data_IF_281073423179
#
_entry.id   IF_281073423179
#
_cell.length_a   1.000
_cell.length_b   1.000
_cell.length_c   1.000
_cell.angle_alpha   90.00
_cell.angle_beta   90.00
_cell.angle_gamma   90.00
#
_symmetry.space_group_name_H-M   'P 1'
#
loop_
_entity.id
_entity.type
_entity.pdbx_description
1 polymer ?
#
# COMPACT_ATOMS: atom_id res chain seq x y z
N UNK A 1 2.47 3.21 9.25
CA UNK A 1 3.42 1.95 9.67
C UNK A 1 3.71 1.02 9.65
N UNK A 2 4.62 -0.20 9.82
CA UNK A 2 4.66 -1.80 9.09
C UNK A 2 3.80 -2.52 9.84
N UNK A 3 3.41 -3.80 9.58
CA UNK A 3 2.41 -4.91 9.70
C UNK A 3 3.33 -6.17 10.15
N UNK A 4 3.66 -6.70 10.98
CA UNK A 4 3.70 -7.61 11.45
C UNK A 4 2.90 -8.23 11.38
N UNK A 5 2.84 -9.59 9.96
CA UNK A 5 2.06 -10.65 9.56
C UNK A 5 2.31 -11.78 10.76
N UNK A 6 1.68 -11.69 12.08
CA UNK A 6 2.29 -12.73 13.08
C UNK A 6 1.77 -14.41 12.77
N UNK A 7 2.61 -14.94 12.61
CA UNK A 7 2.30 -16.48 13.10
C UNK A 7 4.10 -16.61 12.57
N UNK A 8 5.28 -15.86 12.08
CA UNK A 8 6.46 -16.37 12.39
C UNK A 8 7.40 -15.11 12.84
N UNK A 9 8.11 -15.69 13.54
CA UNK A 9 9.28 -14.76 14.12
C UNK A 9 10.26 -13.69 12.96
N UNK A 10 9.64 -13.78 11.71
CA UNK A 10 10.42 -12.87 10.89
C UNK A 10 10.27 -10.88 11.00
N UNK A 11 11.09 -10.47 10.56
CA UNK A 11 11.02 -9.21 10.58
C UNK A 11 10.86 -8.64 9.20
N UNK A 12 10.13 -7.86 9.34
CA UNK A 12 9.61 -6.97 7.88
C UNK A 12 11.20 -6.83 7.68
N UNK A 13 10.70 -7.07 5.69
CA UNK A 13 12.46 -6.74 5.05
C UNK A 13 12.94 -5.30 4.83
N UNK A 14 11.88 -4.38 5.56
CA UNK A 14 12.14 -2.99 5.61
C UNK A 14 11.45 -1.78 7.11
N UNK A 15 12.31 -2.55 8.05
CA UNK A 15 11.76 -1.70 9.17
C UNK A 15 11.90 -0.43 9.86
N UNK A 16 12.86 0.09 9.17
CA UNK A 16 13.05 1.65 9.38
C UNK A 16 12.85 2.56 7.68
N UNK A 17 11.95 1.87 7.02
CA UNK A 17 11.44 2.99 5.73
C UNK A 17 11.15 4.18 6.09
N UNK A 18 9.53 3.75 7.38
CA UNK A 18 9.28 5.29 7.64
C UNK A 18 10.29 6.16 8.01
N UNK A 19 11.33 5.35 9.34
CA UNK A 19 11.79 6.36 10.19
C UNK A 19 12.96 6.98 8.83
N UNK A 20 13.53 6.28 8.11
CA UNK A 20 14.50 6.87 6.42
C UNK A 20 13.78 7.41 5.88
N UNK A 21 12.28 7.83 5.56
CA UNK A 21 11.41 8.98 4.53
C UNK A 21 11.20 10.17 6.05
N UNK A 22 10.91 9.78 7.27
CA UNK A 22 11.21 10.79 8.15
C UNK A 22 12.23 11.85 7.87
N UNK A 23 13.24 11.40 7.95
CA UNK A 23 14.59 11.88 7.41
C UNK A 23 14.99 11.74 6.08
N UNK A 24 13.91 12.15 5.72
CA UNK A 24 14.29 12.69 3.87
C UNK A 24 13.40 13.73 3.86
N UNK A 25 14.47 15.25 4.23
CA UNK A 25 13.88 16.56 4.39
C UNK A 25 13.71 16.87 3.19
N UNK A 26 14.60 16.80 2.01
CA UNK A 26 14.85 17.31 0.59
C UNK A 26 13.33 16.28 -0.28
N UNK A 27 12.92 15.19 0.06
CA UNK A 27 11.96 14.84 -0.60
C UNK A 27 10.44 14.87 -0.27
N UNK A 28 10.71 14.22 1.68
CA UNK A 28 9.40 14.69 2.08
C UNK A 28 8.30 15.95 2.41
N UNK A 29 7.78 16.45 2.14
CA UNK A 29 6.84 17.85 2.70
C UNK A 29 7.33 17.92 4.23
N UNK A 30 7.54 19.55 4.16
CA UNK A 30 8.36 19.98 5.65
C UNK A 30 7.43 19.81 6.58
N UNK A 31 5.76 20.07 6.38
CA UNK A 31 5.19 19.95 6.95
C UNK A 31 4.14 18.54 8.01
N UNK A 32 4.99 17.62 6.77
CA UNK A 32 4.45 15.93 6.96
C UNK A 32 5.47 15.43 8.77
N UNK A 33 4.66 15.03 9.33
CA UNK A 33 5.66 14.09 10.67
C UNK A 33 5.01 12.69 10.33
N UNK A 34 5.82 11.82 10.10
CA UNK A 34 5.34 10.50 10.50
C UNK A 34 5.47 9.77 11.86
N UNK A 35 3.97 9.48 12.43
CA UNK A 35 4.24 9.28 13.82
C UNK A 35 3.47 8.06 13.71
N UNK A 36 3.85 6.52 14.83
CA UNK A 36 2.78 6.08 15.56
C UNK A 36 1.85 6.15 16.43
N UNK A 37 0.91 6.67 16.10
CA UNK A 37 -0.33 6.67 16.93
C UNK A 37 -0.52 5.60 18.07
N UNK A 38 -0.33 4.47 18.13
CA UNK A 38 -0.21 3.40 19.06
C UNK A 38 1.03 2.91 19.77
N UNK A 39 1.55 3.55 19.41
CA UNK A 39 3.03 3.45 20.02
C UNK A 39 2.88 2.46 21.01
N UNK A 40 3.69 1.96 22.20
CA UNK A 40 3.51 1.10 23.45
C UNK A 40 4.50 2.40 24.00
N UNK A 41 4.93 2.97 23.94
CA UNK A 41 5.64 4.32 24.59
C UNK A 41 7.05 3.69 25.55
N UNK A 42 7.07 2.80 26.09
CA UNK A 42 7.95 2.21 26.61
C UNK A 42 7.99 0.61 26.34
N UNK A 43 9.42 0.48 26.42
CA UNK A 43 9.72 -1.19 25.99
C UNK A 43 9.10 -1.81 26.80
N UNK A 44 8.14 -3.50 26.28
CA UNK A 44 7.82 -4.59 26.64
C UNK A 44 8.70 -5.40 27.45
N UNK A 45 9.06 -6.62 27.71
CA UNK A 45 9.98 -7.79 28.00
C UNK A 45 9.18 -8.39 27.16
N UNK A 46 8.44 -8.58 26.09
CA UNK A 46 7.44 -9.42 24.80
C UNK A 46 8.44 -8.92 23.81
N UNK A 47 8.03 -7.83 23.93
CA UNK A 47 8.71 -6.75 22.62
C UNK A 47 10.20 -6.86 22.40
N UNK A 48 10.90 -6.71 23.80
CA UNK A 48 12.22 -6.62 23.83
C UNK A 48 12.52 -8.33 23.38
N UNK A 49 11.94 -9.98 23.57
CA UNK A 49 12.31 -11.09 23.41
C UNK A 49 12.31 -11.21 22.28
N UNK A 50 10.97 -11.09 21.31
CA UNK A 50 10.61 -11.03 20.07
C UNK A 50 12.20 -10.78 19.11
N UNK A 51 12.58 -9.34 19.37
CA UNK A 51 13.68 -8.65 18.41
C UNK A 51 14.91 -9.26 18.94
N UNK A 52 14.89 -9.56 20.48
CA UNK A 52 16.48 -10.91 20.44
C UNK A 52 16.05 -12.15 19.82
N UNK A 53 14.81 -12.43 19.33
CA UNK A 53 15.08 -14.17 18.60
C UNK A 53 14.63 -13.44 17.14
N UNK A 54 14.74 -12.11 16.76
CA UNK A 54 15.12 -12.00 15.30
C UNK A 54 15.92 -11.55 15.12
N UNK A 55 16.89 -11.02 15.89
CA UNK A 55 18.08 -10.35 15.70
C UNK A 55 19.21 -10.76 16.59
N UNK A 56 19.58 -12.06 16.83
CA UNK A 56 19.76 -12.71 18.42
C UNK A 56 21.29 -12.37 18.68
N UNK A 57 22.56 -11.87 17.02
CA UNK A 57 23.73 -11.83 17.13
C UNK A 57 24.60 -10.15 17.12
N UNK A 58 22.97 -9.11 16.79
CA UNK A 58 23.64 -7.62 17.33
C UNK A 58 22.25 -7.13 18.14
N UNK A 59 21.25 -7.05 17.77
CA UNK A 59 20.23 -6.00 17.92
C UNK A 59 20.52 -4.47 17.21
N UNK A 60 21.56 -4.16 16.69
CA UNK A 60 22.24 -3.29 16.08
C UNK A 60 23.28 -2.53 17.45
N UNK A 61 24.38 -3.55 17.93
CA UNK A 61 24.92 -3.36 18.91
C UNK A 61 24.45 -2.63 20.61
N UNK A 62 23.45 -3.18 20.76
CA UNK A 62 22.66 -2.45 22.08
C UNK A 62 22.59 -3.31 22.71
N UNK A 63 23.24 -2.61 24.09
CA UNK A 63 23.14 -2.63 25.40
C UNK A 63 21.61 -3.32 26.10
N UNK A 64 21.91 -4.50 26.81
CA UNK A 64 20.47 -4.41 27.30
C UNK A 64 20.15 -3.46 27.98
N UNK A 65 20.78 -2.28 28.83
CA UNK A 65 20.46 -1.32 29.44
C UNK A 65 19.62 -0.54 28.46
N UNK A 66 19.67 -0.22 27.15
CA UNK A 66 18.92 0.45 26.21
C UNK A 66 17.55 -0.47 25.46
N UNK A 67 17.60 -1.46 26.27
CA UNK A 67 16.09 -2.27 25.86
C UNK A 67 15.44 -3.20 26.68
N UNK A 68 15.75 -2.46 27.76
CA UNK A 68 15.34 -2.73 29.19
C UNK A 68 13.85 -2.45 29.43
N UNK A 69 12.96 -3.48 30.16
CA UNK A 69 11.95 -3.17 30.48
C UNK A 69 11.89 -1.90 31.09
N UNK A 70 10.76 -1.16 30.33
CA UNK A 70 10.60 0.61 30.71
C UNK A 70 11.35 1.53 29.83
N UNK A 71 12.22 0.91 29.49
CA UNK A 71 12.90 2.29 28.72
C UNK A 71 12.20 2.63 27.42
N UNK A 72 12.14 3.80 27.34
CA UNK A 72 10.91 4.73 26.08
C UNK A 72 11.55 4.26 24.95
N UNK A 73 10.89 3.78 24.41
CA UNK A 73 10.74 3.82 22.34
C UNK A 73 10.55 5.09 21.91
N UNK A 74 11.49 5.33 21.31
CA UNK A 74 11.73 6.07 20.32
C UNK A 74 11.69 5.41 18.67
N UNK A 75 11.47 6.91 17.65
CA UNK A 75 11.46 6.67 15.97
C UNK A 75 12.46 5.84 15.59
N UNK A 76 14.20 5.89 16.49
CA UNK A 76 15.11 4.89 16.04
C UNK A 76 15.24 3.48 16.37
N UNK A 77 13.92 3.12 17.06
CA UNK A 77 13.43 1.67 17.26
C UNK A 77 13.01 1.10 16.21
N UNK A 78 13.07 -0.02 15.79
CA UNK A 78 12.25 -0.78 14.60
C UNK A 78 10.39 -0.92 15.27
N UNK A 79 10.65 -1.86 16.70
CA UNK A 79 9.50 -1.87 17.27
C UNK A 79 8.32 -0.62 17.17
N UNK A 80 9.23 0.70 17.25
CA UNK A 80 8.61 1.59 17.22
C UNK A 80 7.49 2.20 15.76
N UNK A 81 7.66 1.18 14.88
CA UNK A 81 7.60 1.25 13.45
C UNK A 81 6.03 -0.05 13.20
N UNK A 82 6.49 -0.68 14.26
CA UNK A 82 5.93 -2.00 13.64
C UNK A 82 4.49 -1.75 14.53
N UNK A 83 3.19 -3.00 14.19
CA UNK A 83 1.14 -2.96 14.21
C UNK A 83 1.66 -4.85 14.14
N UNK A 84 1.53 -4.96 15.16
CA UNK A 84 0.75 -6.01 15.78
C UNK A 84 -0.14 -6.88 15.42
N UNK A 85 -0.57 -6.85 13.89
CA UNK A 85 -2.20 -7.47 13.23
C UNK A 85 -2.92 -8.39 13.93
N UNK A 86 -2.72 -8.82 14.92
CA UNK A 86 -3.14 -9.89 15.69
C UNK A 86 -3.62 -9.28 17.39
N UNK A 87 -2.94 -8.39 17.59
CA UNK A 87 -3.57 -7.67 18.76
C UNK A 87 -4.05 -6.58 18.71
N UNK A 88 -3.89 -5.77 17.55
CA UNK A 88 -4.68 -4.26 16.97
C UNK A 88 -6.09 -4.63 16.67
N UNK A 89 -7.23 -3.33 17.20
CA UNK A 89 -8.43 -3.56 17.43
C UNK A 89 -8.57 -2.63 15.61
N UNK A 90 -9.65 -3.03 15.37
CA UNK A 90 -10.02 -2.49 14.30
C UNK A 90 -9.88 -0.23 14.48
N UNK A 91 -10.33 -0.35 15.65
CA UNK A 91 -10.34 1.13 16.18
C UNK A 91 -8.40 1.57 16.34
N UNK A 92 -7.81 0.46 16.50
CA UNK A 92 -6.40 0.68 17.23
C UNK A 92 -5.60 1.26 15.04
N UNK A 93 -6.18 0.04 14.38
CA UNK A 93 -6.16 0.41 12.61
C UNK A 93 -6.50 1.62 12.02
N UNK A 94 -7.96 2.01 12.73
CA UNK A 94 -8.02 3.20 11.91
C UNK A 94 -7.31 5.05 11.75
N UNK A 95 -6.59 4.55 13.08
CA UNK A 95 -6.03 5.61 13.78
C UNK A 95 -4.35 6.02 12.71
N UNK A 96 -4.43 4.84 11.89
CA UNK A 96 -3.13 5.07 10.79
C UNK A 96 -3.72 5.63 9.68
N UNK A 97 -2.80 6.14 9.19
CA UNK A 97 -3.34 6.41 6.97
C UNK A 97 -2.58 5.75 6.46
N UNK A 98 -1.15 5.42 6.49
CA UNK A 98 -0.92 4.23 5.13
C UNK A 98 -0.28 2.74 6.59
N UNK A 99 -0.10 2.11 6.17
CA UNK A 99 0.09 0.92 6.63
C UNK A 99 1.58 0.20 5.33
N UNK A 100 2.08 -0.22 5.88
CA UNK A 100 3.55 -0.99 5.01
C UNK A 100 3.62 -2.50 5.96
N UNK A 101 3.12 -3.10 4.38
CA UNK A 101 3.87 -4.63 4.20
C UNK A 101 4.72 -4.76 3.47
N UNK A 102 6.00 -5.28 3.89
CA UNK A 102 7.32 -5.42 3.19
C UNK A 102 7.39 -6.79 3.77
N UNK A 103 6.82 -8.44 3.52
CA UNK A 103 7.34 -9.43 4.15
C UNK A 103 9.10 -9.84 3.63
N UNK A 104 9.13 -10.47 4.66
CA UNK A 104 10.69 -11.24 4.28
C UNK A 104 10.25 -12.98 3.82
N UNK A 105 9.67 -13.31 3.05
CA UNK A 105 9.05 -14.34 2.75
C UNK A 105 7.67 -14.44 2.33
N UNK A 106 6.58 -16.24 2.21
CA UNK A 106 5.52 -16.30 2.23
C UNK A 106 4.48 -15.18 3.12
N UNK A 107 3.57 -15.02 2.86
CA UNK A 107 2.07 -14.51 3.19
C UNK A 107 1.20 -15.15 3.02
N UNK A 108 0.74 -15.40 4.65
CA UNK A 108 -0.26 -16.26 4.46
C UNK A 108 -1.27 -15.73 5.95
N UNK A 109 -2.42 -15.21 5.14
CA UNK A 109 -3.51 -14.10 6.64
C UNK A 109 -4.69 -15.01 6.71
N UNK A 110 -4.42 -14.83 8.39
CA UNK A 110 -6.07 -15.63 8.39
C UNK A 110 -7.28 -14.27 8.63
N UNK A 111 -7.96 -15.53 7.97
CA UNK A 111 -9.73 -14.77 7.82
C UNK A 111 -9.65 -13.53 9.18
N UNK A 112 -9.64 -13.33 9.92
CA UNK A 112 -9.70 -12.25 10.60
C UNK A 112 -8.91 -11.07 10.42
N UNK A 113 -6.98 -11.30 10.30
CA UNK A 113 -6.38 -10.64 9.98
C UNK A 113 -6.75 -9.99 8.37
N UNK A 114 -7.21 -10.79 7.47
CA UNK A 114 -7.34 -9.99 6.01
C UNK A 114 -8.94 -9.43 6.60
N UNK A 115 -9.46 -9.14 6.96
CA UNK A 115 -10.86 -8.96 7.35
C UNK A 115 -10.65 -7.40 8.22
N UNK A 116 -9.59 -7.61 9.15
CA UNK A 116 -9.29 -5.92 9.68
C UNK A 116 -8.37 -5.35 8.82
N UNK A 117 -7.38 -5.57 7.87
CA UNK A 117 -7.11 -4.86 6.40
C UNK A 117 -8.19 -4.15 5.29
N UNK A 118 -9.14 -5.02 5.04
CA UNK A 118 -10.15 -4.94 4.30
C UNK A 118 -10.76 -3.61 4.98
N UNK A 119 -11.27 -3.65 5.98
CA UNK A 119 -11.59 -2.52 6.79
C UNK A 119 -10.99 -1.37 7.00
N UNK A 120 -9.91 -1.34 7.25
CA UNK A 120 -8.76 -0.84 7.10
C UNK A 120 -8.37 0.15 5.53
N UNK A 121 -8.89 -1.09 4.36
CA UNK A 121 -8.70 0.14 3.33
C UNK A 121 -9.74 0.98 2.96
N UNK A 122 -11.17 -0.32 3.13
CA UNK A 122 -12.37 0.45 3.05
C UNK A 122 -12.33 1.95 3.41
N UNK A 123 -12.07 1.60 4.83
CA UNK A 123 -12.06 3.14 5.67
C UNK A 123 -11.19 4.78 5.48
N UNK A 124 -10.81 4.35 3.67
CA UNK A 124 -10.20 5.10 3.47
C UNK A 124 -8.34 5.15 4.15
N UNK A 125 -7.78 4.07 4.45
CA UNK A 125 -6.64 3.51 4.72
C UNK A 125 -5.61 3.46 3.21
N UNK A 126 -4.25 3.62 3.54
CA UNK A 126 -3.69 2.74 2.23
C UNK A 126 -2.81 2.16 2.70
N UNK A 127 -3.10 0.76 2.31
CA UNK A 127 -2.67 -0.47 2.62
C UNK A 127 -1.16 -0.70 1.14
N UNK A 128 0.14 -0.20 1.94
CA UNK A 128 1.33 -0.52 0.61
C UNK A 128 1.58 -1.86 0.81
N UNK A 129 1.76 -2.79 -0.37
CA UNK A 129 2.58 -3.86 0.02
C UNK A 129 3.79 -4.05 -0.96
N UNK A 130 5.15 -4.23 -0.59
CA UNK A 130 6.27 -4.33 -1.10
C UNK A 130 7.05 -5.43 -0.74
N UNK A 131 6.41 -6.76 -2.09
CA UNK A 131 6.90 -7.74 -1.65
C UNK A 131 8.24 -7.96 -2.90
N UNK A 132 9.44 -8.60 -1.75
CA UNK A 132 10.60 -9.23 -2.57
C UNK A 132 10.75 -10.18 -2.82
N UNK A 133 10.88 -10.33 -4.67
CA UNK A 133 10.95 -11.09 -5.85
C UNK A 133 12.31 -11.81 -5.52
N UNK A 134 13.31 -11.41 -4.28
CA UNK A 134 14.83 -12.16 -4.17
C UNK A 134 14.55 -13.70 -3.51
N UNK A 135 13.57 -13.84 -2.90
CA UNK A 135 13.03 -14.90 -2.06
C UNK A 135 12.50 -15.51 -3.37
N UNK A 136 13.13 -16.75 -4.00
CA UNK A 136 12.94 -17.71 -4.63
C UNK A 136 11.48 -18.31 -4.81
N UNK A 137 10.14 -17.85 -6.09
CA UNK A 137 9.11 -18.64 -6.08
C UNK A 137 9.37 -19.93 -6.20
N UNK A 138 8.28 -20.55 -5.22
CA UNK A 138 6.84 -20.26 -5.41
C UNK A 138 6.23 -19.64 -4.33
N UNK A 139 7.61 -18.63 -3.22
CA UNK A 139 6.60 -17.83 -2.26
C UNK A 139 6.10 -16.94 -2.07
N UNK A 140 5.42 -16.55 -3.16
CA UNK A 140 4.03 -15.75 -3.14
C UNK A 140 3.30 -15.24 -1.80
N UNK A 141 2.55 -14.33 -2.24
CA UNK A 141 1.20 -14.59 -1.37
C UNK A 141 0.30 -15.50 -1.53
N UNK A 142 0.02 -16.70 -0.19
CA UNK A 142 -1.27 -17.67 -0.44
C UNK A 142 -2.57 -17.15 -1.05
N UNK A 143 -2.47 -18.14 -2.34
CA UNK A 143 -4.05 -17.79 -3.03
C UNK A 143 -5.18 -17.95 -2.34
N UNK A 144 -5.28 -18.59 -1.00
CA UNK A 144 -6.53 -18.90 -0.39
C UNK A 144 -6.46 -18.06 0.97
N UNK A 145 -4.92 -17.19 1.63
CA UNK A 145 -5.06 -16.58 2.62
C UNK A 145 -4.25 -15.32 2.39
N UNK A 146 -5.19 -14.34 1.41
CA UNK A 146 -3.84 -13.44 0.32
C UNK A 146 -4.60 -12.59 1.24
N UNK A 147 -4.44 -11.03 0.67
CA UNK A 147 -4.71 -9.90 1.20
C UNK A 147 -5.85 -8.90 0.75
N UNK A 148 -6.21 -8.17 0.87
CA UNK A 148 -7.80 -8.00 0.61
C UNK A 148 -8.18 -7.85 -0.93
N UNK A 149 -7.11 -7.38 -1.38
CA UNK A 149 -7.42 -7.64 -3.06
C UNK A 149 -6.03 -9.03 -3.66
N UNK A 150 -6.58 -10.22 -3.81
CA UNK A 150 -6.07 -10.76 -4.21
C UNK A 150 -5.19 -11.02 -5.15
N UNK A 151 -3.89 -11.13 -5.24
CA UNK A 151 -2.80 -11.56 -6.37
C UNK A 151 -2.01 -12.60 -6.11
N UNK A 152 -1.30 -12.79 -7.04
CA UNK A 152 0.01 -13.80 -6.61
C UNK A 152 1.05 -13.39 -7.67
N UNK A 153 2.42 -13.78 -7.71
CA UNK A 153 3.68 -13.29 -7.84
C UNK A 153 4.63 -14.59 -9.07
N UNK A 154 4.53 -13.88 -9.75
CA UNK A 154 5.10 -15.22 -11.05
C UNK A 154 6.57 -14.71 -11.51
N UNK A 155 7.60 -15.41 -11.57
CA UNK A 155 8.81 -15.55 -11.71
C UNK A 155 8.95 -15.63 -13.30
N UNK A 156 9.64 -14.44 -14.08
CA UNK A 156 9.93 -14.26 -15.54
C UNK A 156 11.47 -14.17 -15.28
N UNK A 157 11.50 -15.47 -16.26
CA UNK A 157 12.93 -15.38 -17.13
C UNK A 157 13.37 -14.21 -18.12
N UNK A 158 14.58 -14.04 -18.00
CA UNK A 158 15.00 -13.07 -19.04
C UNK A 158 15.08 -13.60 -20.57
N UNK A 159 14.92 -13.04 -22.03
CA UNK A 159 14.81 -11.56 -21.61
C UNK A 159 13.29 -10.50 -21.90
N UNK A 160 13.21 -9.48 -21.44
CA UNK A 160 12.54 -9.09 -21.20
C UNK A 160 12.73 -7.69 -22.71
N UNK A 161 11.50 -7.80 -22.96
CA UNK A 161 11.62 -6.39 -24.57
C UNK A 161 10.90 -4.97 -24.38
N UNK A 162 10.64 -4.70 -22.77
CA UNK A 162 10.91 -3.33 -22.89
C UNK A 162 9.75 -3.20 -21.52
N UNK A 163 9.63 -1.87 -20.96
CA UNK A 163 9.30 -0.70 -20.38
C UNK A 163 7.73 -0.28 -20.66
N UNK A 164 6.42 -0.37 -19.68
CA UNK A 164 5.32 0.19 -19.90
C UNK A 164 5.04 0.92 -18.68
N UNK A 165 4.94 2.16 -18.44
CA UNK A 165 4.31 2.87 -17.15
C UNK A 165 3.18 3.78 -17.80
N UNK A 166 2.78 3.86 -16.71
CA UNK A 166 1.71 4.86 -16.61
C UNK A 166 1.98 6.17 -15.94
N UNK A 167 3.00 7.38 -16.96
CA UNK A 167 2.87 8.44 -16.39
C UNK A 167 2.24 9.02 -15.51
N UNK A 168 1.09 9.24 -16.04
CA UNK A 168 0.40 10.21 -15.34
C UNK A 168 -0.42 10.01 -13.94
N UNK A 169 -0.83 8.57 -13.76
CA UNK A 169 -1.28 8.30 -12.42
C UNK A 169 -0.21 8.61 -11.22
N UNK A 170 -1.10 9.13 -10.37
CA UNK A 170 -0.86 9.97 -8.86
C UNK A 170 0.36 9.80 -8.25
N UNK A 171 0.61 8.27 -8.69
CA UNK A 171 1.69 7.30 -8.37
C UNK A 171 2.88 7.42 -8.42
N UNK A 172 3.35 7.83 -9.65
CA UNK A 172 4.05 8.60 -11.05
C UNK A 172 4.33 10.09 -10.60
N UNK A 173 3.12 11.14 -10.66
CA UNK A 173 3.02 12.08 -10.98
C UNK A 173 2.37 13.39 -9.91
N UNK A 174 2.37 12.85 -8.65
CA UNK A 174 1.46 13.66 -7.72
C UNK A 174 2.14 12.77 -6.14
N UNK A 175 2.42 13.44 -5.60
CA UNK A 175 2.85 15.35 -5.40
C UNK A 175 4.19 15.18 -6.06
N UNK A 176 4.79 14.67 -6.53
CA UNK A 176 6.30 14.33 -7.01
C UNK A 176 6.46 13.79 -8.32
N UNK A 177 7.30 14.02 -9.01
CA UNK A 177 7.51 13.63 -10.15
C UNK A 177 7.99 12.82 -10.24
N UNK A 178 7.86 11.21 -10.74
CA UNK A 178 9.16 10.15 -11.25
C UNK A 178 9.20 9.96 -12.04
N UNK A 179 10.67 10.55 -12.41
CA UNK A 179 11.01 10.69 -14.15
C UNK A 179 11.42 8.92 -14.39
N UNK A 180 11.31 8.70 -15.54
CA UNK A 180 12.10 7.43 -16.17
C UNK A 180 13.61 7.34 -15.19
N UNK A 181 14.07 8.23 -15.13
CA UNK A 181 15.64 7.99 -14.58
C UNK A 181 15.47 7.61 -13.14
N UNK A 182 14.48 7.95 -12.22
CA UNK A 182 13.64 7.87 -11.29
C UNK A 182 13.04 6.01 -11.17
N UNK A 183 12.37 5.83 -12.24
CA UNK A 183 11.65 4.68 -12.02
C UNK A 183 12.35 3.30 -12.88
N UNK A 184 13.79 3.60 -13.28
CA UNK A 184 14.97 2.92 -13.70
C UNK A 184 15.72 2.50 -12.42
N UNK A 185 16.36 3.65 -11.11
CA UNK A 185 16.80 3.37 -10.04
C UNK A 185 15.75 2.59 -9.23
N UNK A 186 14.02 2.53 -9.40
CA UNK A 186 13.09 1.86 -8.67
C UNK A 186 13.20 0.21 -9.40
N UNK A 187 14.23 -0.36 -10.29
CA UNK A 187 13.88 -1.25 -10.95
C UNK A 187 14.88 -2.17 -10.08
N UNK A 188 14.94 -3.40 -10.12
CA UNK A 188 16.15 -3.96 -8.68
C UNK A 188 17.68 -4.51 -9.33
N UNK A 189 18.10 -4.09 -8.45
CA UNK A 189 19.32 -4.57 -8.83
C UNK A 189 20.25 -5.88 -8.48
N UNK A 190 20.65 -6.18 -9.55
CA UNK A 190 21.42 -7.69 -9.45
C UNK A 190 22.36 -7.69 -8.82
N UNK A 191 22.93 -7.97 -7.80
CA UNK A 191 24.24 -8.64 -7.19
C UNK A 191 24.95 -7.04 -6.94
N UNK A 192 24.53 -6.27 -6.01
CA UNK A 192 25.12 -5.18 -5.92
C UNK A 192 25.92 -4.02 -7.23
N UNK A 193 25.86 -4.90 -8.71
CA UNK A 193 26.19 -4.13 -9.56
C UNK A 193 25.22 -3.27 -10.18
N UNK A 194 25.54 -2.05 -10.59
CA UNK A 194 24.77 -1.14 -10.83
C UNK A 194 23.69 -0.89 -12.29
N UNK A 195 23.50 -2.08 -12.39
CA UNK A 195 22.89 -2.74 -13.25
C UNK A 195 20.98 -2.84 -13.09
N UNK A 196 20.48 -1.68 -13.24
CA UNK A 196 18.99 -2.32 -13.15
C UNK A 196 18.82 -2.75 -14.11
N UNK A 197 18.09 -4.09 -13.39
CA UNK A 197 17.66 -4.95 -14.70
C UNK A 197 16.38 -4.72 -14.22
N UNK A 198 14.94 -5.53 -14.80
CA UNK A 198 13.78 -5.66 -14.70
C UNK A 198 13.65 -6.47 -13.37
N UNK A 199 12.63 -6.96 -12.90
CA UNK A 199 12.37 -7.78 -11.42
C UNK A 199 12.01 -8.83 -12.68
N UNK A 200 12.92 -9.72 -11.86
CA UNK A 200 12.62 -11.08 -12.39
C UNK A 200 11.54 -12.26 -12.35
N UNK A 201 10.31 -10.99 -11.31
CA UNK A 201 8.96 -11.36 -11.25
C UNK A 201 7.67 -10.36 -11.73
N UNK A 202 6.39 -10.81 -11.68
CA UNK A 202 5.63 -9.71 -12.12
C UNK A 202 4.57 -10.66 -10.96
N UNK A 203 3.27 -9.43 -11.21
CA UNK A 203 1.83 -9.72 -10.43
C UNK A 203 1.25 -10.18 -11.19
N UNK A 204 0.10 -11.10 -10.89
CA UNK A 204 -0.58 -11.78 -11.80
C UNK A 204 -1.90 -11.96 -10.84
N UNK A 205 -3.09 -12.03 -11.40
CA UNK A 205 -4.42 -12.98 -11.04
C UNK A 205 -3.78 -14.25 -10.30
N UNK A 206 -4.81 -14.43 -9.07
CA UNK A 206 -4.53 -15.85 -8.51
C UNK A 206 -4.98 -16.95 -8.88
N UNK A 207 -4.74 -18.12 -9.73
CA UNK A 207 -5.06 -18.90 -9.96
C UNK A 207 -4.67 -18.84 -11.63
N UNK A 208 -4.34 -18.05 -12.04
CA UNK A 208 -3.93 -17.70 -13.42
C UNK A 208 -2.57 -18.29 -14.10
N UNK A 209 -2.32 -19.38 -14.12
CA UNK A 209 -1.25 -19.79 -14.30
C UNK A 209 -1.24 -19.36 -16.15
N UNK A 210 -0.34 -18.11 -16.28
CA UNK A 210 0.19 -17.45 -17.72
C UNK A 210 -1.06 -17.56 -18.69
N UNK A 211 -1.57 -15.77 -18.33
CA UNK A 211 -2.60 -15.59 -18.85
C UNK A 211 -2.26 -13.55 -19.25
N UNK A 212 -2.53 -13.57 -20.74
CA UNK A 212 -2.54 -12.08 -21.32
C UNK A 212 -3.53 -11.57 -21.26
N UNK A 213 -3.27 -9.99 -21.31
CA UNK A 213 -3.79 -8.85 -21.26
C UNK A 213 -5.51 -8.85 -21.62
N UNK A 214 -6.42 -9.98 -22.42
CA UNK A 214 -7.69 -9.81 -21.97
C UNK A 214 -8.28 -11.04 -21.32
N UNK A 215 -7.38 -11.80 -20.92
CA UNK A 215 -7.58 -13.33 -20.75
C UNK A 215 -7.83 -13.39 -18.90
N UNK A 216 -7.83 -12.76 -18.37
CA UNK A 216 -7.85 -12.62 -16.90
C UNK A 216 -9.10 -12.44 -16.33
N UNK A 217 -10.05 -12.16 -17.40
CA UNK A 217 -11.54 -12.26 -17.11
C UNK A 217 -12.18 -13.20 -16.84
N UNK A 218 -12.19 -14.25 -17.29
CA UNK A 218 -12.99 -14.85 -17.75
C UNK A 218 -13.15 -16.47 -16.83
N UNK A 219 -12.20 -16.69 -15.75
CA UNK A 219 -12.47 -18.06 -15.43
C UNK A 219 -11.94 -18.60 -14.00
N UNK A 220 -11.76 -17.64 -13.18
CA UNK A 220 -12.02 -17.87 -11.82
C UNK A 220 -12.68 -16.99 -10.94
N UNK A 221 -13.56 -17.57 -9.83
CA UNK A 221 -13.99 -16.68 -8.85
C UNK A 221 -13.34 -16.03 -8.25
N UNK A 222 -11.94 -15.71 -8.06
CA UNK A 222 -11.30 -14.21 -7.11
C UNK A 222 -10.75 -13.40 -8.70
N UNK A 223 -11.02 -13.58 -10.00
CA UNK A 223 -10.38 -12.61 -11.18
C UNK A 223 -11.50 -11.33 -11.03
N UNK A 224 -12.58 -11.35 -10.70
CA UNK A 224 -13.56 -10.20 -9.98
C UNK A 224 -13.00 -9.21 -9.36
N UNK A 225 -12.36 -9.99 -8.20
CA UNK A 225 -11.80 -8.97 -7.14
C UNK A 225 -9.88 -8.48 -7.54
N UNK A 226 -9.15 -8.68 -8.23
CA UNK A 226 -8.19 -8.74 -9.20
C UNK A 226 -8.58 -7.59 -9.91
N UNK A 227 -9.25 -7.82 -10.66
CA UNK A 227 -9.56 -6.22 -12.04
C UNK A 227 -9.94 -5.33 -10.89
N UNK A 228 -10.20 -4.88 -9.79
CA UNK A 228 -9.70 -3.66 -8.98
C UNK A 228 -8.15 -3.28 -9.07
N UNK A 229 -7.37 -4.09 -9.19
CA UNK A 229 -6.18 -3.49 -9.38
C UNK A 229 -6.00 -2.80 -11.00
N UNK A 230 -5.68 -1.67 -11.12
CA UNK A 230 -4.92 -1.35 -11.90
C UNK A 230 -3.77 -1.45 -12.44
N UNK A 231 -2.88 -1.69 -13.31
CA UNK A 231 -1.61 -1.77 -13.53
C UNK A 231 -0.80 -0.50 -13.80
N UNK A 232 0.18 0.36 -12.80
CA UNK A 232 1.02 1.34 -13.08
C UNK A 232 1.93 1.63 -13.80
N UNK A 233 2.56 0.26 -13.73
CA UNK A 233 4.08 -0.18 -13.92
C UNK A 233 3.82 -1.94 -14.38
N UNK A 234 4.64 -2.04 -15.40
CA UNK A 234 4.80 -3.17 -15.83
C UNK A 234 6.11 -3.18 -17.47
N UNK A 235 6.38 -5.34 -17.29
CA UNK A 235 7.34 -5.40 -17.87
C UNK A 235 6.67 -5.92 -19.27
N UNK A 236 7.30 -6.33 -20.74
CA UNK A 236 7.04 -6.98 -21.50
C UNK A 236 7.71 -8.23 -21.66
N UNK A 237 7.35 -8.91 -21.85
CA UNK A 237 8.33 -10.53 -22.16
C UNK A 237 7.32 -11.46 -23.32
N UNK A 238 8.07 -11.20 -24.75
CA UNK A 238 7.36 -12.36 -25.49
C UNK A 238 5.56 -11.80 -26.05
N UNK A 239 5.68 -10.59 -25.96
CA UNK A 239 4.34 -10.09 -26.08
C UNK A 239 3.45 -9.91 -24.85
N UNK A 240 3.73 -10.33 -23.59
CA UNK A 240 2.78 -10.37 -22.76
C UNK A 240 3.32 -9.18 -21.82
N UNK A 241 2.30 -8.34 -21.19
CA UNK A 241 2.56 -7.71 -19.82
C UNK A 241 2.45 -8.05 -18.44
N UNK A 242 3.66 -7.92 -18.04
CA UNK A 242 3.43 -8.78 -16.18
C UNK A 242 3.79 -6.96 -15.70
N UNK A 243 2.79 -6.95 -15.06
CA UNK A 243 2.70 -5.83 -13.78
C UNK A 243 3.63 -5.84 -12.84
N UNK A 244 4.21 -4.67 -12.37
CA UNK A 244 5.29 -4.29 -11.22
C UNK A 244 5.09 -3.62 -10.07
N UNK A 245 4.04 -2.55 -10.85
CA UNK A 245 3.21 -1.96 -9.85
C UNK A 245 1.88 -1.83 -10.00
N UNK A 246 0.64 -2.12 -9.24
CA UNK A 246 -0.83 -2.14 -9.36
C UNK A 246 -1.29 -1.14 -8.17
N UNK A 247 -2.11 -0.04 -8.48
CA UNK A 247 -3.28 0.04 -7.38
C UNK A 247 -4.65 -0.20 -7.57
N UNK A 248 -5.06 -0.70 -6.54
CA UNK A 248 -6.43 -0.92 -6.63
C UNK A 248 -7.45 -0.06 -5.63
N UNK A 249 -8.32 0.25 -5.87
CA UNK A 249 -9.33 0.89 -4.69
C UNK A 249 -10.34 -0.02 -4.11
N UNK A 250 -10.68 0.39 -3.05
CA UNK A 250 -11.28 -0.57 -2.20
C UNK A 250 -12.11 0.67 -0.98
N UNK A 251 -13.54 0.99 -1.19
CA UNK A 251 -13.98 1.56 -0.84
C UNK A 251 -13.70 3.44 -0.27
N UNK A 252 -12.83 3.79 0.31
CA UNK A 252 -12.18 5.28 0.37
C UNK A 252 -11.25 5.18 0.00
N UNK A 253 -10.42 3.70 0.71
CA UNK A 253 -8.94 3.90 0.29
C UNK A 253 -8.15 2.84 -0.49
N UNK A 254 -6.76 2.56 -0.33
CA UNK A 254 -5.94 2.17 -1.56
C UNK A 254 -5.41 0.93 -1.29
N UNK A 255 -5.26 0.08 -1.98
CA UNK A 255 -4.41 -1.12 -1.93
C UNK A 255 -3.16 -0.65 -3.21
N UNK A 256 -2.08 -0.80 -2.55
CA UNK A 256 -0.74 -0.43 -3.59
C UNK A 256 0.24 -1.58 -3.56
N UNK A 257 0.58 -2.09 -4.40
CA UNK A 257 1.18 -3.63 -4.38
C UNK A 257 2.87 -2.99 -5.54
N UNK A 258 3.89 -3.82 -4.99
CA UNK A 258 5.23 -2.99 -5.64
C UNK A 258 5.53 -4.44 -5.72
N UNK A 259 6.41 -4.93 -6.60
CA UNK A 259 7.36 -6.08 -6.52
C UNK A 259 9.02 -5.53 -6.83
N UNK A 260 8.84 -4.69 -6.52
CA UNK A 260 10.21 -3.72 -7.01
C UNK A 260 11.13 -3.42 -5.42
N UNK A 261 11.07 -3.80 -4.35
CA UNK A 261 11.76 -3.54 -3.39
C UNK A 261 11.93 -2.18 -2.83
N UNK A 262 10.78 -1.71 -2.91
CA UNK A 262 10.74 -0.41 -2.87
C UNK A 262 10.83 0.73 -1.68
N UNK A 263 10.10 -0.28 -0.22
CA UNK A 263 10.53 0.10 0.76
C UNK A 263 11.95 -0.45 1.06
N UNK A 264 12.47 -1.69 0.52
CA UNK A 264 13.89 -2.15 1.20
C UNK A 264 15.06 -1.10 0.40
N UNK A 265 14.46 -0.40 -0.62
CA UNK A 265 15.47 0.75 -0.88
C UNK A 265 15.38 1.45 0.14
N UNK A 266 14.38 2.37 0.39
CA UNK A 266 14.10 3.24 1.60
C UNK A 266 14.94 3.26 2.36
N UNK A 267 14.63 1.27 2.99
CA UNK A 267 15.26 0.90 4.47
C UNK A 267 16.71 1.00 4.22
N UNK A 268 17.53 1.44 3.09
CA UNK A 268 19.20 0.94 3.24
C UNK A 268 19.82 1.79 3.89
N UNK A 269 20.96 1.12 4.19
CA UNK A 269 21.78 2.67 5.00
C UNK A 269 23.03 2.02 4.34
N UNK A 270 23.95 2.86 4.69
CA UNK A 270 25.62 2.34 4.36
C UNK A 270 26.36 2.01 5.28
N UNK A 271 26.91 0.68 5.03
CA UNK A 271 27.79 -0.23 5.87
C UNK A 271 29.27 -0.16 5.08
N UNK A 272 30.15 0.52 5.79
CA UNK A 272 31.28 0.66 4.60
C UNK A 272 31.22 1.22 3.39
N UNK A 273 31.80 0.66 2.71
CA UNK A 273 31.62 1.14 1.43
C UNK A 273 29.89 0.12 0.21
N UNK A 274 29.65 -0.98 1.07
CA UNK A 274 28.44 -1.58 0.78
C UNK A 274 27.21 -0.80 1.14
N UNK A 275 25.72 -0.93 0.25
CA UNK A 275 24.51 -0.87 0.85
C UNK A 275 24.14 -2.15 1.45
N UNK A 276 23.57 -1.86 2.49
CA UNK A 276 22.90 -2.77 3.49
C UNK A 276 21.75 -2.76 3.79
N UNK A 277 20.33 -3.04 3.93
CA UNK A 277 19.36 -3.48 4.28
C UNK A 277 19.39 -3.10 5.76
N UNK A 278 18.91 -2.15 6.65
CA UNK A 278 19.04 -1.45 7.87
C UNK A 278 17.81 -2.95 8.51
N UNK A 279 18.38 -3.61 9.10
CA UNK A 279 17.39 -4.91 9.77
C UNK A 279 17.53 -5.31 11.64
N UNK A 280 18.35 -4.46 11.82
CA UNK A 280 18.66 -4.50 13.21
C UNK A 280 17.35 -3.95 14.23
N UNK A 281 17.46 -4.10 15.78
CA UNK A 281 16.70 -3.60 16.01
C UNK A 281 16.92 -2.31 16.15
N UNK A 282 17.99 -1.21 16.56
CA UNK A 282 17.96 0.04 16.20
C UNK A 282 18.86 0.32 14.95
N UNK A 283 18.03 1.88 14.43
CA UNK A 283 18.18 2.16 13.17
C UNK A 283 19.74 2.64 13.19
N UNK A 284 20.30 2.48 12.28
CA UNK A 284 21.69 2.67 11.55
C UNK A 284 21.40 4.67 10.90
N UNK A 285 22.36 5.31 10.72
CA UNK A 285 21.96 6.47 10.20
C UNK A 285 21.85 6.44 8.92
N UNK A 286 20.50 6.71 8.27
CA UNK A 286 19.85 7.00 6.99
C UNK A 286 21.26 7.64 5.94
N UNK A 287 21.12 6.54 4.98
CA UNK A 287 21.49 7.21 3.81
C UNK A 287 21.13 6.61 2.55
N UNK A 288 20.60 7.75 1.90
CA UNK A 288 19.49 7.99 0.33
C UNK A 288 20.37 8.11 -0.40
N UNK A 289 20.59 6.85 -0.77
CA UNK A 289 21.40 6.27 -2.25
C UNK A 289 20.61 7.25 -3.21
N UNK A 290 20.80 7.23 -4.66
CA UNK A 290 19.87 7.63 -5.65
C UNK A 290 18.77 6.91 -5.97
N UNK A 291 18.75 5.83 -5.87
CA UNK A 291 17.78 4.94 -5.61
C UNK A 291 16.77 4.70 -4.24
N UNK A 292 17.24 5.00 -3.44
CA UNK A 292 16.82 5.65 -1.81
C UNK A 292 16.01 6.91 -1.75
N UNK A 293 16.33 7.75 -2.66
CA UNK A 293 15.76 8.96 -3.18
C UNK A 293 14.98 8.83 -3.88
N UNK A 294 15.06 8.27 -5.09
CA UNK A 294 13.57 7.54 -5.98
C UNK A 294 12.48 6.67 -5.09
N UNK A 295 13.18 5.63 -4.31
CA UNK A 295 11.96 5.41 -3.35
C UNK A 295 11.37 6.51 -2.71
N UNK A 296 12.30 7.27 -2.03
CA UNK A 296 11.33 8.22 -0.87
C UNK A 296 10.37 8.72 -1.39
N UNK A 297 10.62 9.48 -2.97
CA UNK A 297 9.78 10.30 -3.73
C UNK A 297 8.00 9.30 -4.12
N UNK A 298 8.50 7.68 -4.45
CA UNK A 298 7.61 7.37 -4.40
C UNK A 298 6.67 7.14 -3.09
N UNK A 299 7.25 6.41 -2.04
CA UNK A 299 7.24 6.47 -0.70
C UNK A 299 5.75 7.85 -0.34
N UNK A 300 6.20 9.11 -0.64
CA UNK A 300 5.63 9.90 -0.27
C UNK A 300 4.27 10.37 -1.52
N UNK A 301 4.09 9.44 -3.07
CA UNK A 301 3.26 9.73 -3.72
C UNK A 301 2.24 9.21 -3.33
N UNK A 302 2.54 7.19 -2.56
CA UNK A 302 1.99 6.35 -1.88
C UNK A 302 1.01 7.03 -1.00
N UNK A 303 1.86 7.58 -0.06
CA UNK A 303 0.85 8.44 1.60
C UNK A 303 -0.09 9.50 0.88
N UNK A 304 0.28 10.46 -0.38
CA UNK A 304 -0.59 10.87 -1.32
C UNK A 304 -1.85 11.03 -2.09
N UNK A 305 -2.19 9.01 -2.15
CA UNK A 305 -2.77 8.39 -3.10
C UNK A 305 -4.37 9.31 -2.51
N UNK A 306 -4.83 9.45 -1.53
CA UNK A 306 -6.10 9.58 -0.88
C UNK A 306 -6.20 11.04 -1.26
N UNK A 307 -5.33 11.92 -0.87
CA UNK A 307 -5.71 13.54 -1.37
C UNK A 307 -5.75 13.83 -2.26
N UNK A 308 -4.79 12.96 -3.57
CA UNK A 308 -4.72 13.15 -5.00
C UNK A 308 -5.60 12.66 -5.13
N UNK A 309 -6.46 11.88 -5.10
CA UNK A 309 -7.56 11.04 -6.18
C UNK A 309 -9.00 11.27 -5.36
N UNK A 310 -9.45 12.29 -5.20
CA UNK A 310 -10.95 12.92 -4.19
C UNK A 310 -11.88 12.46 -5.24
N UNK A 311 -12.96 11.67 -4.47
CA UNK A 311 -14.16 11.56 -5.03
C UNK A 311 -15.12 12.34 -4.42
N UNK A 312 -16.45 12.86 -5.47
CA UNK A 312 -17.55 13.02 -4.89
C UNK A 312 -18.26 12.07 -4.43
N UNK A 313 -18.71 12.34 -2.74
CA UNK A 313 -19.48 11.54 -1.74
C UNK A 313 -18.64 10.15 -1.47
N UNK A 314 -17.20 10.37 -0.78
CA UNK A 314 -16.40 9.92 0.03
C UNK A 314 -16.47 10.22 1.52
N UNK A 315 -16.12 9.22 2.42
CA UNK A 315 -16.86 9.59 3.84
C UNK A 315 -15.68 10.32 4.62
N UNK A 316 -16.66 11.13 5.09
CA UNK A 316 -15.77 12.15 5.97
C UNK A 316 -14.87 12.28 7.15
N UNK A 317 -13.98 10.58 6.87
CA UNK A 317 -13.11 10.27 7.36
C UNK A 317 -11.95 11.61 7.60
N UNK A 318 -11.14 12.20 6.94
CA UNK A 318 -10.32 12.73 6.92
C UNK A 318 -10.75 14.76 6.57
N UNK A 319 -11.83 14.62 6.50
CA UNK A 319 -12.39 16.34 6.68
C UNK A 319 -11.57 17.66 6.98
N UNK A 320 -10.89 17.52 7.91
CA UNK A 320 -10.01 18.33 8.53
C UNK A 320 -8.97 19.31 8.00
N UNK A 321 -8.90 19.41 6.79
CA UNK A 321 -8.09 20.08 5.58
C UNK A 321 -9.18 21.41 4.60
N UNK A 322 -9.23 22.09 5.94
CA UNK A 322 -9.76 23.26 4.70
C UNK A 322 -10.85 23.20 3.71
N UNK A 323 -12.53 23.02 4.12
CA UNK A 323 -13.27 24.31 3.52
C UNK A 323 -13.43 23.79 2.13
N UNK A 324 -14.46 23.10 1.71
CA UNK A 324 -15.61 23.26 0.89
C UNK A 324 -16.57 21.11 0.69
N UNK A 325 -17.30 21.50 1.81
CA UNK A 325 -18.16 20.41 1.57
C UNK A 325 -19.45 20.90 1.01
N UNK A 326 -19.58 20.85 -0.02
CA UNK A 326 -20.79 21.13 -1.43
C UNK A 326 -21.57 20.00 -0.98
N UNK A 327 -22.25 20.02 0.14
CA UNK A 327 -23.06 19.36 0.24
C UNK A 327 -23.97 18.55 -1.01
N UNK A 328 -24.21 17.51 -1.25
CA UNK A 328 -24.49 16.93 -2.21
C UNK A 328 -26.21 17.91 -2.49
N UNK A 329 -26.44 18.45 -3.67
CA UNK A 329 -27.79 19.26 -3.81
C UNK A 329 -28.46 18.78 -3.06
N UNK A 330 -29.52 18.48 -1.93
CA UNK A 330 -30.85 17.66 -1.63
C UNK A 330 -31.79 17.95 -3.36
N UNK A 331 -32.07 16.70 -3.82
CA UNK A 331 -32.56 16.40 -5.07
C UNK A 331 -33.98 17.42 -4.36
N UNK A 332 -34.64 18.69 -4.94
CA UNK A 332 -35.35 19.30 -4.68
C UNK A 332 -36.42 18.36 -5.49
N UNK A 333 -37.47 17.53 -4.70
CA UNK A 333 -38.34 16.88 -5.38
C UNK A 333 -39.27 17.97 -6.18
N UNK A 334 -38.63 17.39 -7.53
CA UNK A 334 -39.86 18.08 -8.37
C UNK A 334 -40.93 17.99 -8.26
N UNK A 335 -41.65 19.37 -7.82
CA UNK A 335 -42.95 19.51 -7.41
C UNK A 335 -43.66 20.14 -8.30
N UNK A 336 -44.24 19.64 -9.55
CA UNK A 336 -44.59 20.15 -10.63
C UNK A 336 -46.19 20.42 -10.35
N UNK A 337 -47.14 21.61 -10.95
CA UNK A 337 -48.20 21.72 -10.58
C UNK A 337 -48.85 21.31 -11.87
N UNK A 338 -50.21 20.78 -12.53
CA UNK A 338 -50.77 20.65 -13.59
C UNK A 338 -51.55 20.91 -13.56
N UNK A 339 -52.20 22.12 -14.56
CA UNK A 339 -53.89 22.88 -14.54
C UNK A 339 -54.86 21.92 -15.24
N UNK A 340 -55.35 21.64 -14.49
CA UNK A 340 -56.94 21.04 -15.01
C UNK A 340 -57.98 22.06 -14.72
N UNK A 341 -58.44 22.74 -15.78
CA UNK A 341 -59.41 23.94 -15.85
C UNK A 341 -59.22 24.79 -15.38
N UNK A 342 -57.63 25.29 -15.38
CA UNK A 342 -57.77 26.62 -14.88
C UNK A 342 -57.08 27.03 -13.34
N UNK A 343 -57.09 25.62 -12.73
CA UNK A 343 -56.66 25.57 -11.38
C UNK A 343 -55.30 24.38 -11.24
N UNK A 344 -54.53 25.16 -10.34
CA UNK A 344 -53.23 24.19 -9.86
C UNK A 344 -53.95 23.02 -9.19
N UNK A 345 -53.32 21.75 -9.51
CA UNK A 345 -53.23 20.43 -8.66
C UNK A 345 -51.94 20.05 -8.87
N UNK A 346 -51.40 19.77 -7.31
CA UNK A 346 -50.47 18.98 -7.02
C UNK A 346 -49.93 17.45 -7.59
N UNK A 347 -49.37 17.13 -8.13
CA UNK A 347 -48.62 16.15 -8.76
C UNK A 347 -48.28 15.56 -7.13
N UNK A 348 -48.81 14.76 -6.77
CA UNK A 348 -48.00 13.55 -5.49
C UNK A 348 -48.14 12.27 -6.20
N UNK A 349 -47.21 11.76 -6.60
CA UNK A 349 -46.56 10.50 -7.39
C UNK A 349 -46.29 10.01 -6.66
N UNK A 350 -46.77 9.41 -5.43
CA UNK A 350 -47.06 8.54 -4.41
C UNK A 350 -48.04 7.32 -4.09
N UNK A 351 -48.50 6.46 -5.19
CA UNK A 351 -48.81 5.31 -4.95
C UNK A 351 -47.64 4.71 -5.09
N UNK A 352 -47.12 3.92 -3.72
CA UNK A 352 -45.61 3.03 -3.75
C UNK A 352 -46.36 1.70 -4.76
N UNK A 353 -47.24 1.43 -5.36
CA UNK A 353 -47.48 0.58 -6.00
C UNK A 353 -47.86 0.83 -7.88
N UNK A 354 -47.23 1.73 -8.44
CA UNK A 354 -47.20 1.75 -9.77
C UNK A 354 -45.56 2.04 -10.02
N UNK A 355 -45.25 0.79 -10.22
CA UNK A 355 -43.87 0.53 -11.00
C UNK A 355 -43.51 0.34 -12.44
N UNK A 356 -44.22 1.13 -12.76
CA UNK A 356 -44.29 1.73 -14.74
C UNK A 356 -42.92 2.51 -14.55
N UNK A 357 -42.05 2.37 -15.80
CA UNK A 357 -41.59 3.53 -15.76
C UNK A 357 -41.86 4.30 -16.41
N UNK A 358 -41.10 5.74 -16.38
CA UNK A 358 -42.41 7.15 -17.45
C UNK A 358 -42.12 6.62 -18.68
N UNK A 359 -43.27 6.31 -19.36
CA UNK A 359 -43.30 6.77 -20.86
C UNK A 359 -43.93 7.80 -21.53
N UNK A 360 -42.22 8.46 -22.37
CA UNK A 360 -41.97 9.53 -22.66
C UNK A 360 -42.84 9.28 -24.19
N UNK A 361 -44.22 9.96 -24.67
CA UNK A 361 -44.45 10.25 -25.58
C UNK A 361 -43.91 11.51 -26.42
N UNK A 362 -43.22 11.61 -27.32
CA UNK A 362 -42.63 12.49 -28.16
C UNK A 362 -41.98 13.30 -28.00
#
# INVERSE_FOLDING_TARGET
MIINPSATNAPSAAPFAWYNLDNATAVKPAEWTFVNPNNEGTMSQATYDRWRAIDPTGLGGVTQTQVDNGVRIQKRNASYWEVDLTSATDADLARYDVLLFAPFGPVSLTPAARGKLSRFVDGGGVLWIDYDPQISAPQGPDATNNLPIPFQVVSLSLPFSGVQNDPFHPIFSQPLSITDADQNRLAIQWNGNQTYSPPAVGIEAVGNGVLTFPDAFQTLPLGGDYSRLRPVSQFAKGGTYYPTTMVGKIGDGFEVITVRQVAQKLNRTAANINIQGNRSFLAQAPKLFPDGTSAAKFAVNIVSLVSSAPQFGGGSRKLSALGADIGAPLLSRYTANYQVNGTDQPINSADPRDLRPPVIYK
#
